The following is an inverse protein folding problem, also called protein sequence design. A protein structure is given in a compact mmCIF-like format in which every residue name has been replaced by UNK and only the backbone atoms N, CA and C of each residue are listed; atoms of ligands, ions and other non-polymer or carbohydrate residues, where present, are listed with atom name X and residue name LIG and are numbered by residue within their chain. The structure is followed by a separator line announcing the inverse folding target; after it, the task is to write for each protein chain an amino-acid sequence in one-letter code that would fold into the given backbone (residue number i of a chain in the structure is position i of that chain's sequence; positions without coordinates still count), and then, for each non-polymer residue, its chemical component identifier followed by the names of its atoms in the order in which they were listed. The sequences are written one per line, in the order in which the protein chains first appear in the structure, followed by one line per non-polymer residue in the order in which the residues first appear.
data_IF_809381629638
#
_entry.id   IF_809381629638
#
_cell.length_a   1.000
_cell.length_b   1.000
_cell.length_c   1.000
_cell.angle_alpha   90.00
_cell.angle_beta   90.00
_cell.angle_gamma   90.00
#
_symmetry.space_group_name_H-M   'P 1'
#
loop_
_entity.id
_entity.type
_entity.pdbx_description
1 polymer ?
#
# COMPACT_ATOMS: atom_id res chain seq x y z
N UNK A 1 1.66 16.09 -16.83
CA UNK A 1 2.44 15.85 -16.17
C UNK A 1 1.96 16.05 -14.84
N UNK A 2 1.84 14.41 -14.15
CA UNK A 2 1.42 14.02 -12.64
C UNK A 2 2.05 14.74 -11.75
N UNK A 3 1.85 14.75 -10.21
CA UNK A 3 2.01 15.26 -9.52
C UNK A 3 3.39 14.84 -8.78
N UNK A 4 3.11 13.36 -9.17
CA UNK A 4 4.83 12.20 -8.79
C UNK A 4 6.03 12.80 -9.91
N UNK A 5 5.10 13.49 -11.07
CA UNK A 5 6.64 13.63 -12.21
C UNK A 5 6.65 15.02 -11.45
N UNK A 6 5.74 15.67 -11.07
CA UNK A 6 6.46 16.84 -10.78
C UNK A 6 7.37 16.73 -9.41
N UNK A 7 6.74 16.15 -8.62
CA UNK A 7 7.69 16.74 -7.58
C UNK A 7 9.11 15.27 -7.57
N UNK A 8 9.22 14.87 -8.43
CA UNK A 8 10.33 14.05 -8.89
C UNK A 8 11.43 14.87 -9.60
N UNK A 9 11.29 15.81 -10.08
CA UNK A 9 11.63 16.46 -11.18
C UNK A 9 12.16 17.66 -10.25
N UNK A 10 11.44 18.05 -9.42
CA UNK A 10 11.92 19.00 -8.28
C UNK A 10 12.59 18.95 -7.38
N UNK A 11 12.72 17.40 -6.74
CA UNK A 11 13.91 16.72 -6.33
C UNK A 11 14.77 16.52 -6.71
N UNK A 12 14.75 16.01 -8.13
CA UNK A 12 16.08 15.82 -8.75
C UNK A 12 16.55 17.41 -8.50
N UNK A 13 16.21 17.90 -9.73
CA UNK A 13 17.46 19.98 -9.42
C UNK A 13 17.63 19.82 -8.56
N UNK A 14 16.69 19.97 -7.07
CA UNK A 14 17.15 20.16 -5.91
C UNK A 14 18.79 19.08 -4.99
N UNK A 15 18.42 18.06 -5.46
CA UNK A 15 19.73 17.32 -5.26
C UNK A 15 20.63 17.39 -6.76
N UNK A 16 20.46 17.83 -7.90
CA UNK A 16 21.70 18.40 -8.18
C UNK A 16 22.39 19.38 -8.02
N UNK A 17 21.45 20.36 -7.27
CA UNK A 17 21.93 21.87 -7.14
C UNK A 17 22.89 21.59 -5.88
N UNK A 18 22.34 20.77 -4.41
CA UNK A 18 23.18 20.51 -3.67
C UNK A 18 24.44 19.77 -3.67
N UNK A 19 24.45 18.99 -4.85
CA UNK A 19 26.07 18.04 -5.21
C UNK A 19 26.55 19.02 -5.48
N UNK A 20 26.14 19.72 -6.59
CA UNK A 20 27.38 21.04 -6.94
C UNK A 20 27.40 21.86 -5.82
N UNK A 21 26.68 22.74 -5.34
CA UNK A 21 27.09 23.17 -3.66
C UNK A 21 28.24 22.22 -2.89
N UNK A 22 27.70 21.04 -2.72
CA UNK A 22 28.73 20.45 -2.55
C UNK A 22 30.16 20.12 -2.87
N UNK A 23 30.25 19.79 -3.94
CA UNK A 23 31.71 19.95 -4.69
C UNK A 23 32.29 20.71 -4.64
N UNK A 24 31.47 22.42 -5.00
CA UNK A 24 32.27 23.16 -4.92
C UNK A 24 32.73 23.84 -3.56
N UNK A 25 32.43 23.71 -2.81
CA UNK A 25 32.57 23.65 -0.76
C UNK A 25 33.94 22.45 -0.31
N UNK A 26 33.90 21.65 -1.33
CA UNK A 26 34.82 20.41 -1.24
C UNK A 26 36.30 21.25 -1.82
N UNK A 27 35.78 21.59 -2.76
CA UNK A 27 37.12 22.36 -4.20
C UNK A 27 37.65 23.42 -3.04
N UNK A 28 37.04 24.19 -2.66
CA UNK A 28 37.11 25.49 -1.88
C UNK A 28 38.25 25.05 -0.70
N UNK A 29 37.67 23.82 0.25
CA UNK A 29 37.98 23.46 1.42
C UNK A 29 39.82 22.53 0.98
N UNK A 30 39.64 21.98 -0.12
CA UNK A 30 40.57 21.18 -0.24
C UNK A 30 41.73 22.48 -1.05
N UNK A 31 41.40 23.59 -1.67
CA UNK A 31 42.44 24.42 -1.93
C UNK A 31 42.74 25.74 -0.47
N UNK A 32 41.87 25.37 0.12
CA UNK A 32 42.14 26.74 1.58
C UNK A 32 42.66 26.10 2.40
N UNK A 33 42.73 24.76 2.64
CA UNK A 33 42.72 24.03 4.15
C UNK A 33 43.92 22.42 3.42
N UNK A 34 43.65 21.63 4.43
CA UNK A 34 44.19 20.42 4.70
C UNK A 34 43.43 19.64 2.90
N UNK A 35 44.61 19.23 1.87
CA UNK A 35 43.99 18.52 0.87
C UNK A 35 42.98 17.08 1.36
N UNK A 36 43.60 16.80 2.35
CA UNK A 36 42.94 15.15 3.19
C UNK A 36 41.62 15.33 3.31
N UNK A 37 41.15 16.69 3.78
CA UNK A 37 40.15 16.71 4.55
C UNK A 37 38.76 16.29 3.79
N UNK A 38 38.50 16.66 1.97
CA UNK A 38 37.68 16.32 1.33
C UNK A 38 37.65 14.51 0.82
N UNK A 39 38.78 13.90 1.60
CA UNK A 39 38.34 12.44 1.49
C UNK A 39 37.51 11.78 2.66
N UNK A 40 38.08 12.94 3.69
CA UNK A 40 37.17 12.05 4.88
C UNK A 40 35.69 12.71 4.87
N UNK A 41 35.49 13.99 4.38
CA UNK A 41 34.25 14.50 4.34
C UNK A 41 33.29 13.84 3.10
N UNK A 42 33.72 13.29 1.90
CA UNK A 42 33.07 12.24 0.71
C UNK A 42 32.25 11.07 1.57
N UNK A 43 32.82 10.27 2.08
CA UNK A 43 32.29 9.08 2.92
C UNK A 43 31.09 9.46 3.67
N UNK A 44 31.28 11.06 4.39
CA UNK A 44 30.35 10.85 5.44
C UNK A 44 28.96 12.04 5.19
N UNK A 45 29.39 12.66 4.10
CA UNK A 45 28.35 12.80 3.10
C UNK A 45 27.30 11.98 2.32
N UNK A 46 28.45 11.27 1.50
CA UNK A 46 27.28 10.34 0.95
C UNK A 46 26.85 8.92 1.98
N UNK A 47 27.40 9.18 3.20
CA UNK A 47 26.48 8.16 4.31
C UNK A 47 25.10 9.11 4.51
N UNK A 48 25.66 10.05 5.20
CA UNK A 48 24.31 11.19 4.89
C UNK A 48 23.36 11.23 3.94
N UNK A 49 24.04 11.13 2.38
CA UNK A 49 22.58 11.09 1.42
C UNK A 49 22.08 9.76 1.63
N UNK A 50 22.52 8.41 1.94
CA UNK A 50 21.47 7.17 1.87
C UNK A 50 20.69 7.14 2.88
N UNK A 51 21.49 7.77 3.99
CA UNK A 51 20.45 7.85 5.52
C UNK A 51 19.29 8.23 4.79
N UNK A 52 19.29 9.77 4.20
CA UNK A 52 18.07 10.86 4.70
C UNK A 52 17.53 11.15 3.22
N UNK A 53 18.24 11.41 2.16
CA UNK A 53 17.99 11.86 0.68
C UNK A 53 17.75 10.54 -0.73
N UNK A 54 18.34 9.36 -0.26
CA UNK A 54 18.42 7.93 -1.30
C UNK A 54 16.64 7.35 -1.94
N UNK A 55 16.30 8.03 -0.64
CA UNK A 55 14.53 7.02 -0.85
C UNK A 55 14.36 8.56 -1.64
N UNK A 56 13.45 8.26 -2.89
CA UNK A 56 12.34 9.21 -3.57
C UNK A 56 10.84 9.02 -2.76
N UNK A 57 11.51 9.90 -1.35
CA UNK A 57 10.10 10.18 -0.78
C UNK A 57 9.46 11.43 -1.89
N UNK A 58 7.92 11.25 -2.01
CA UNK A 58 7.44 12.46 -2.37
C UNK A 58 6.44 12.90 -2.10
N UNK A 59 6.26 13.16 -0.77
CA UNK A 59 5.73 14.02 0.45
C UNK A 59 5.45 15.69 0.63
N UNK A 60 4.50 15.90 0.82
CA UNK A 60 4.31 17.48 1.07
C UNK A 60 4.30 17.83 2.87
N UNK A 61 5.17 17.61 3.66
CA UNK A 61 4.94 17.66 5.17
C UNK A 61 4.64 18.88 5.47
N UNK A 62 4.85 19.54 5.16
CA UNK A 62 4.29 20.96 5.62
C UNK A 62 2.81 21.33 5.02
N UNK A 63 2.48 20.17 4.48
CA UNK A 63 0.83 20.06 3.70
C UNK A 63 -0.21 19.66 4.82
N UNK A 64 -1.70 20.56 5.34
CA UNK A 64 -2.56 19.62 5.64
C UNK A 64 -3.08 18.38 4.84
N UNK A 65 -3.23 17.26 5.72
CA UNK A 65 -4.15 16.12 4.38
C UNK A 65 -5.35 16.69 4.43
N UNK A 66 -6.38 16.43 4.05
CA UNK A 66 -7.66 16.60 3.52
C UNK A 66 -8.46 15.18 3.08
N UNK A 67 -9.55 15.16 4.21
CA UNK A 67 -10.48 14.41 3.89
C UNK A 67 -11.92 14.54 4.02
N UNK A 68 -12.90 14.26 3.18
CA UNK A 68 -13.95 14.51 3.35
C UNK A 68 -14.49 13.03 3.24
N UNK A 69 -15.20 12.61 4.51
CA UNK A 69 -15.46 11.81 5.18
C UNK A 69 -17.21 11.81 4.43
N UNK A 70 -18.08 10.17 4.21
CA UNK A 70 -19.12 10.40 3.88
C UNK A 70 -19.77 10.47 4.73
N UNK A 71 -21.73 10.05 4.93
CA UNK A 71 -22.42 10.56 5.65
C UNK A 71 -22.52 9.40 7.12
N UNK A 72 -21.90 8.29 6.11
CA UNK A 72 -21.91 7.17 7.50
C UNK A 72 -21.20 7.41 8.76
N UNK A 73 -19.99 8.35 8.83
CA UNK A 73 -19.18 8.76 8.97
C UNK A 73 -19.69 9.87 10.06
N UNK A 74 -19.82 9.66 10.91
CA UNK A 74 -19.96 10.71 12.26
C UNK A 74 -19.32 11.58 12.88
N UNK A 75 -18.66 13.10 13.15
CA UNK A 75 -18.12 13.74 13.86
C UNK A 75 -18.60 13.84 15.69
N UNK A 76 -17.23 13.48 16.07
CA UNK A 76 -17.49 13.40 17.76
C UNK A 76 -16.20 14.59 18.18
N UNK A 77 -17.06 15.27 19.25
CA UNK A 77 -16.48 16.21 20.07
C UNK A 77 -15.16 15.25 20.89
N UNK A 78 -13.82 16.36 21.06
CA UNK A 78 -12.71 15.29 21.43
C UNK A 78 -11.83 16.41 22.45
N UNK A 79 -11.32 15.94 23.35
CA UNK A 79 -10.20 16.75 24.45
C UNK A 79 -8.80 15.83 23.91
N UNK A 80 -7.74 16.86 24.26
CA UNK A 80 -6.54 16.05 24.58
C UNK A 80 -5.88 17.22 25.80
N UNK A 81 -5.84 16.65 26.69
CA UNK A 81 -4.98 17.42 27.70
C UNK A 81 -3.87 16.68 28.59
N UNK A 82 -2.93 16.89 28.94
CA UNK A 82 -1.64 16.55 29.13
C UNK A 82 -1.74 14.86 28.58
N UNK A 83 -1.77 14.43 27.17
CA UNK A 83 -1.45 13.68 26.59
C UNK A 83 -2.69 12.48 26.53
N UNK A 84 -4.07 13.10 27.51
CA UNK A 84 -4.89 11.94 27.76
C UNK A 84 -6.26 12.74 26.67
N UNK A 85 -6.27 11.26 25.87
CA UNK A 85 -7.85 11.83 25.13
C UNK A 85 -9.14 11.19 25.70
N UNK A 86 -9.75 12.40 25.58
CA UNK A 86 -10.77 12.12 25.96
C UNK A 86 -12.01 12.51 24.89
N UNK A 87 -13.14 11.59 25.19
CA UNK A 87 -14.45 11.63 24.15
C UNK A 87 -15.74 11.68 24.93
N UNK A 88 -16.68 12.49 24.42
CA UNK A 88 -18.02 12.12 25.27
C UNK A 88 -19.32 11.09 24.15
N UNK A 89 -18.17 10.73 23.27
CA UNK A 89 -18.93 10.00 22.41
C UNK A 89 -19.51 8.42 22.91
N UNK A 90 -20.71 7.69 22.80
CA UNK A 90 -20.98 6.16 22.67
C UNK A 90 -20.05 5.64 21.38
N UNK A 91 -19.38 4.54 22.39
CA UNK A 91 -18.33 4.14 21.35
C UNK A 91 -19.14 2.49 21.00
N UNK A 92 -19.36 1.36 20.27
CA UNK A 92 -19.75 0.73 20.12
C UNK A 92 -18.50 -0.69 19.83
N UNK A 93 -17.42 -0.04 19.80
CA UNK A 93 -16.09 -0.98 20.05
C UNK A 93 -15.77 -1.58 19.07
N UNK A 94 -16.47 -1.95 17.95
CA UNK A 94 -16.03 -2.38 16.42
C UNK A 94 -16.71 -1.15 15.30
N UNK A 95 -16.22 0.06 15.98
CA UNK A 95 -15.98 0.99 14.52
C UNK A 95 -14.76 1.57 14.49
N UNK A 96 -14.38 1.60 13.15
CA UNK A 96 -13.21 2.27 12.45
C UNK A 96 -13.06 3.63 13.39
N UNK A 97 -12.35 4.33 14.09
CA UNK A 97 -11.61 5.35 14.92
C UNK A 97 -10.69 5.83 13.66
N UNK A 98 -11.69 7.44 13.76
CA UNK A 98 -9.82 7.80 13.21
C UNK A 98 -9.86 9.79 13.93
N UNK A 99 -8.50 9.83 14.61
CA UNK A 99 -8.14 10.96 15.21
C UNK A 99 -7.82 11.99 13.98
N UNK A 100 -8.18 13.21 13.73
CA UNK A 100 -7.84 14.30 13.27
C UNK A 100 -6.77 15.24 14.00
N UNK A 101 -5.59 15.56 14.09
CA UNK A 101 -4.70 16.34 15.11
C UNK A 101 -3.91 17.18 14.39
N UNK A 102 -3.39 17.97 14.35
CA UNK A 102 -2.17 18.69 13.84
C UNK A 102 -0.73 17.87 14.47
N UNK A 103 0.12 17.60 14.01
CA UNK A 103 1.15 16.98 13.86
C UNK A 103 2.53 17.69 13.94
N UNK A 104 3.00 18.18 14.11
CA UNK A 104 4.14 18.77 14.62
C UNK A 104 5.55 18.72 14.73
N UNK A 105 6.33 18.58 13.61
CA UNK A 105 7.87 18.07 13.89
C UNK A 105 8.65 18.65 14.77
N UNK A 106 9.09 18.43 16.20
CA UNK A 106 10.32 19.14 16.35
C UNK A 106 11.58 18.95 15.51
N UNK A 107 12.58 19.46 16.24
CA UNK A 107 14.02 19.73 15.40
C UNK A 107 14.80 18.34 14.86
N UNK A 108 14.71 17.24 15.83
CA UNK A 108 15.22 16.17 15.61
C UNK A 108 13.91 15.39 14.75
N UNK A 109 12.65 15.76 14.62
CA UNK A 109 11.62 15.15 13.35
C UNK A 109 11.96 15.64 12.52
N UNK A 110 12.90 16.23 11.85
CA UNK A 110 13.79 16.85 10.65
C UNK A 110 14.67 15.90 10.20
N UNK A 111 14.97 14.56 10.88
CA UNK A 111 16.21 13.73 10.64
C UNK A 111 15.52 12.12 11.23
N UNK A 112 14.60 12.36 12.31
CA UNK A 112 14.26 10.78 11.94
C UNK A 112 12.88 11.17 12.02
N UNK A 113 12.25 10.02 11.79
CA UNK A 113 10.79 9.82 11.44
C UNK A 113 9.90 10.52 12.94
N UNK A 114 8.83 11.05 12.72
CA UNK A 114 8.30 11.42 13.70
C UNK A 114 7.28 10.66 14.34
N UNK A 115 6.82 10.21 15.45
CA UNK A 115 5.59 9.49 15.35
C UNK A 115 4.70 9.74 16.60
N UNK A 116 4.03 9.39 16.47
CA UNK A 116 2.73 8.98 17.94
C UNK A 116 2.61 7.87 18.45
N UNK A 117 3.20 7.69 19.63
CA UNK A 117 2.92 6.75 20.60
C UNK A 117 1.68 6.75 21.22
N UNK A 118 0.44 5.44 21.61
CA UNK A 118 -0.68 5.45 21.88
C UNK A 118 -0.40 3.97 22.85
N UNK A 119 -0.89 4.99 24.29
CA UNK A 119 -0.91 4.45 25.29
C UNK A 119 -1.75 3.99 25.99
N UNK A 120 -1.91 2.28 26.32
CA UNK A 120 -3.30 1.90 27.73
C UNK A 120 -2.32 1.34 28.61
N UNK A 121 -2.02 2.41 29.60
CA UNK A 121 -0.90 1.82 30.63
C UNK A 121 0.40 1.75 29.74
N UNK A 122 0.79 0.95 29.18
CA UNK A 122 1.40 0.98 28.35
C UNK A 122 1.46 1.02 26.77
N UNK A 123 2.50 0.96 26.06
CA UNK A 123 2.14 1.46 24.61
C UNK A 123 1.72 0.30 23.95
N UNK A 124 0.49 0.29 23.65
CA UNK A 124 -0.42 -0.72 22.29
C UNK A 124 0.00 -0.45 21.29
N UNK A 125 0.49 0.88 20.79
CA UNK A 125 0.40 1.15 19.18
C UNK A 125 1.27 2.32 18.74
N UNK A 126 1.32 2.41 17.55
CA UNK A 126 2.34 3.84 17.44
C UNK A 126 2.13 3.99 16.02
N UNK A 127 1.92 5.55 15.40
CA UNK A 127 2.04 5.98 13.71
C UNK A 127 2.94 6.66 13.71
N UNK A 128 3.59 6.89 12.24
CA UNK A 128 4.94 7.50 12.16
C UNK A 128 4.48 7.89 11.12
N UNK A 129 5.22 9.27 10.73
CA UNK A 129 4.54 10.08 9.55
C UNK A 129 6.00 10.56 8.95
N UNK A 130 6.08 10.93 8.04
CA UNK A 130 6.90 12.22 7.47
C UNK A 130 7.68 13.24 7.90
N UNK A 131 9.67 12.84 7.74
CA UNK A 131 10.02 14.02 8.54
C UNK A 131 9.68 14.89 8.16
N UNK A 132 9.48 16.21 9.55
CA UNK A 132 9.15 17.41 9.09
C UNK A 132 8.02 17.73 8.83
N UNK A 133 7.13 16.83 9.61
CA UNK A 133 5.56 17.23 9.10
C UNK A 133 5.25 18.15 10.34
N UNK A 134 4.25 19.13 9.80
CA UNK A 134 3.82 20.21 10.42
C UNK A 134 2.21 20.31 9.51
N UNK A 135 1.51 19.25 9.92
CA UNK A 135 0.09 20.17 9.16
C UNK A 135 -1.02 18.92 10.03
N UNK A 136 -2.27 18.81 9.31
CA UNK A 136 -3.21 17.91 10.00
C UNK A 136 -3.13 16.93 9.55
N UNK A 137 -3.01 16.00 10.43
CA UNK A 137 -3.35 14.06 10.55
C UNK A 137 -3.84 13.45 10.66
N UNK A 138 -4.25 12.28 10.05
CA UNK A 138 -5.14 11.19 10.51
C UNK A 138 -4.75 9.84 11.35
N UNK A 139 -4.89 9.67 12.73
CA UNK A 139 -4.48 8.55 13.33
C UNK A 139 -5.23 7.66 13.19
N UNK A 140 -5.25 6.27 13.07
CA UNK A 140 -6.28 5.30 12.98
C UNK A 140 -6.20 4.44 14.75
N UNK A 141 -7.55 4.68 15.20
CA UNK A 141 -7.50 4.69 16.70
C UNK A 141 -8.55 3.32 16.65
N UNK A 142 -8.63 2.74 15.90
CA UNK A 142 -9.45 1.14 15.37
C UNK A 142 -9.20 0.62 16.26
N UNK A 143 -9.62 -0.30 17.12
CA UNK A 143 -9.41 -1.50 17.74
C UNK A 143 -9.34 -1.09 19.95
N UNK A 144 -9.07 0.44 19.78
CA UNK A 144 -8.74 0.98 21.00
C UNK A 144 -9.96 1.76 21.74
N UNK A 145 -11.01 1.58 21.00
CA UNK A 145 -12.49 2.27 21.42
C UNK A 145 -12.45 1.55 23.14
N UNK A 146 -12.18 0.74 23.23
CA UNK A 146 -12.57 0.57 24.98
C UNK A 146 -11.55 1.10 25.90
N UNK A 147 -10.38 1.95 25.70
CA UNK A 147 -9.55 1.87 25.99
C UNK A 147 -9.81 3.82 26.39
N UNK A 148 -10.10 4.38 24.85
CA UNK A 148 -10.90 5.77 25.03
C UNK A 148 -11.92 6.09 25.65
N UNK A 149 -12.89 5.09 25.65
CA UNK A 149 -13.96 5.15 26.27
C UNK A 149 -14.24 5.01 27.91
N UNK A 150 -13.08 4.75 28.41
CA UNK A 150 -12.70 3.61 29.69
C UNK A 150 -11.54 5.58 30.44
N UNK A 151 -11.21 6.81 29.63
CA UNK A 151 -10.25 7.55 29.90
C UNK A 151 -9.31 7.17 29.91
N UNK A 152 -8.52 6.13 29.74
CA UNK A 152 -7.16 5.67 29.64
C UNK A 152 -6.05 5.72 28.48
N UNK A 153 -6.31 6.20 27.63
CA UNK A 153 -5.91 6.09 26.11
C UNK A 153 -5.14 7.63 26.14
N UNK A 154 -3.58 7.46 26.15
CA UNK A 154 -3.08 8.54 25.86
C UNK A 154 -1.90 9.09 24.72
N UNK A 155 -1.65 9.66 23.92
CA UNK A 155 -1.07 10.10 22.87
C UNK A 155 0.59 10.85 23.56
N UNK A 156 1.26 10.43 23.09
CA UNK A 156 2.52 10.76 23.54
C UNK A 156 3.32 11.08 21.66
N UNK A 157 3.44 12.60 21.82
CA UNK A 157 4.47 12.56 20.29
C UNK A 157 6.37 12.19 20.61
N UNK A 158 6.29 11.46 19.89
CA UNK A 158 8.10 11.65 19.71
C UNK A 158 9.00 12.43 18.34
N UNK A 159 9.64 13.66 18.74
CA UNK A 159 10.08 14.07 18.00
C UNK A 159 9.05 14.93 17.36
N UNK A 160 7.73 14.91 17.52
CA UNK A 160 6.71 16.07 17.14
C UNK A 160 5.93 16.26 18.90
N UNK A 161 5.36 17.63 18.67
CA UNK A 161 3.96 18.16 19.15
C UNK A 161 2.45 17.97 18.24
N UNK A 162 1.80 17.27 19.42
CA UNK A 162 0.06 17.66 19.12
C UNK A 162 -0.16 18.48 19.21
N UNK A 163 -0.92 19.55 18.38
CA UNK A 163 -1.25 20.71 18.65
C UNK A 163 -2.77 20.63 18.16
N UNK A 164 -3.46 22.13 18.92
CA UNK A 164 -4.86 22.25 18.76
C UNK A 164 -5.67 21.05 18.91
N UNK A 165 -7.10 21.55 18.68
CA UNK A 165 -8.34 20.92 19.33
C UNK A 165 -8.21 19.16 18.02
N UNK A 166 -8.40 18.10 18.63
CA UNK A 166 -8.37 17.12 18.06
C UNK A 166 -10.14 16.75 17.63
N UNK A 167 -10.31 16.37 16.23
CA UNK A 167 -11.77 15.91 16.57
C UNK A 167 -11.77 14.31 16.10
N UNK A 168 -12.46 13.46 16.31
CA UNK A 168 -12.56 12.20 16.25
C UNK A 168 -13.88 11.73 15.41
N UNK A 169 -13.46 11.17 14.36
CA UNK A 169 -14.46 10.32 13.47
C UNK A 169 -14.68 9.21 13.19
N UNK A 170 -15.89 9.07 13.66
CA UNK A 170 -16.05 7.68 13.71
C UNK A 170 -17.21 6.89 12.83
N UNK A 171 -16.90 5.56 11.95
CA UNK A 171 -17.24 5.03 11.62
C UNK A 171 -17.72 3.61 11.39
N UNK A 172 -19.57 3.48 11.51
CA UNK A 172 -19.79 1.66 12.09
C UNK A 172 -19.00 0.94 10.95
N UNK A 173 -18.83 -0.42 11.57
CA UNK A 173 -18.44 -1.45 10.87
C UNK A 173 -19.82 -1.97 10.83
N UNK A 174 -20.12 -2.40 9.35
CA UNK A 174 -21.04 -3.37 9.57
C UNK A 174 -19.89 -4.93 9.54
N UNK A 175 -20.96 -5.96 10.02
CA UNK A 175 -20.28 -7.24 9.91
C UNK A 175 -19.37 -7.81 8.18
N UNK A 176 -18.16 -7.19 8.30
CA UNK A 176 -17.21 -6.98 7.38
C UNK A 176 -17.13 -8.61 7.61
N UNK A 177 -16.73 -9.39 7.94
CA UNK A 177 -15.76 -10.59 8.39
C UNK A 177 -17.19 -12.45 7.83
N UNK A 178 -18.00 -11.82 8.09
CA UNK A 178 -19.07 -12.52 7.59
C UNK A 178 -19.72 -12.81 6.63
N UNK A 179 -19.13 -12.48 5.71
CA UNK A 179 -19.50 -12.19 4.29
C UNK A 179 -18.93 -13.17 2.69
N UNK A 180 -19.54 -13.03 2.01
CA UNK A 180 -19.15 -13.37 1.11
C UNK A 180 -18.44 -12.00 -0.01
N UNK A 181 -17.04 -12.30 0.02
CA UNK A 181 -16.16 -11.19 -0.55
C UNK A 181 -15.15 -11.96 -1.84
N UNK A 182 -15.27 -11.21 -2.82
CA UNK A 182 -14.32 -11.31 -3.75
C UNK A 182 -13.21 -10.22 -3.98
N UNK A 183 -11.61 -10.71 -3.83
CA UNK A 183 -10.74 -9.57 -3.71
C UNK A 183 -10.60 -9.97 -5.29
N UNK A 184 -10.32 -8.22 -5.92
CA UNK A 184 -9.60 -8.01 -7.18
C UNK A 184 -8.34 -7.21 -7.07
N UNK A 185 -7.52 -8.62 -7.61
CA UNK A 185 -6.03 -8.01 -7.05
C UNK A 185 -5.15 -7.82 -8.99
N UNK A 186 -4.98 -6.84 -9.01
CA UNK A 186 -4.10 -6.41 -10.39
C UNK A 186 -3.07 -7.09 -10.77
N UNK A 187 -2.22 -7.49 -9.43
CA UNK A 187 -1.02 -8.55 -9.71
C UNK A 187 -1.26 -10.14 -8.74
N UNK A 188 -0.26 -10.85 -8.54
CA UNK A 188 -0.27 -11.86 -7.63
C UNK A 188 0.78 -10.93 -6.26
N UNK A 189 -0.13 -10.52 -5.20
CA UNK A 189 0.43 -10.12 -4.39
C UNK A 189 -0.13 -9.01 -3.90
N UNK A 190 -1.38 -8.14 -4.62
CA UNK A 190 -2.19 -7.03 -4.38
C UNK A 190 -2.96 -7.74 -2.71
N UNK A 191 -3.69 -8.77 -3.31
CA UNK A 191 -4.65 -9.03 -2.73
C UNK A 191 -3.59 -9.14 -0.73
N UNK A 192 -2.37 -9.83 -0.56
CA UNK A 192 -2.14 -10.53 0.38
C UNK A 192 -1.56 -9.26 0.86
N UNK A 193 -1.35 -8.04 0.32
CA UNK A 193 -0.84 -6.61 0.53
C UNK A 193 -1.94 -6.17 1.24
N UNK A 194 -3.01 -6.03 0.77
CA UNK A 194 -4.32 -4.90 1.19
C UNK A 194 -5.64 -5.96 2.22
N UNK A 195 -5.47 -7.22 1.98
CA UNK A 195 -6.61 -7.72 2.38
C UNK A 195 -6.50 -9.12 2.90
N UNK A 196 -5.36 -9.72 3.13
CA UNK A 196 -5.84 -11.03 3.79
C UNK A 196 -6.43 -11.26 4.93
N UNK A 197 -5.79 -10.13 5.62
CA UNK A 197 -6.92 -10.24 7.40
C UNK A 197 -8.35 -10.42 6.97
N UNK A 198 -8.98 -9.86 5.99
CA UNK A 198 -10.05 -9.55 5.48
C UNK A 198 -10.74 -10.46 5.06
N UNK A 199 -10.23 -11.27 3.80
CA UNK A 199 -10.21 -12.72 3.38
C UNK A 199 -10.03 -14.12 4.26
N UNK A 200 -9.49 -13.77 4.71
CA UNK A 200 -8.75 -15.03 5.62
C UNK A 200 -10.00 -15.29 6.75
N UNK A 201 -11.07 -14.33 6.74
CA UNK A 201 -11.84 -13.77 8.09
C UNK A 201 -13.28 -14.57 7.20
N UNK A 202 -13.46 -14.34 6.08
CA UNK A 202 -14.40 -14.15 5.77
C UNK A 202 -15.11 -15.56 5.50
N UNK A 203 -17.04 -15.61 5.05
CA UNK A 203 -17.29 -17.01 5.10
C UNK A 203 -16.92 -17.62 4.22
N UNK A 204 -16.79 -16.72 3.00
CA UNK A 204 -16.42 -17.12 1.30
C UNK A 204 -15.90 -15.83 1.33
N UNK A 205 -14.44 -16.62 0.59
CA UNK A 205 -13.34 -15.94 -0.23
C UNK A 205 -13.27 -15.93 -1.77
N UNK A 206 -13.17 -15.32 -2.84
CA UNK A 206 -12.95 -15.30 -3.86
C UNK A 206 -11.77 -14.53 -3.97
N UNK A 207 -10.45 -14.62 -4.95
CA UNK A 207 -8.89 -13.96 -5.11
C UNK A 207 -9.08 -14.22 -6.54
N UNK A 208 -9.25 -12.96 -7.29
CA UNK A 208 -9.26 -12.71 -8.92
C UNK A 208 -8.55 -12.00 -8.94
N UNK A 209 -6.92 -12.61 -9.39
CA UNK A 209 -5.88 -11.60 -9.78
C UNK A 209 -6.08 -11.43 -11.72
N UNK A 210 -5.62 -10.68 -12.48
CA UNK A 210 -5.65 -9.82 -13.42
C UNK A 210 -4.79 -10.34 -14.44
N UNK A 211 -3.30 -9.81 -14.07
CA UNK A 211 -2.03 -9.72 -14.89
C UNK A 211 -1.16 -10.96 -14.66
N UNK A 212 -0.45 -11.64 -14.95
CA UNK A 212 0.60 -12.76 -14.79
C UNK A 212 1.73 -11.66 -14.01
N UNK A 213 1.90 -10.21 -14.19
CA UNK A 213 2.94 -9.68 -13.92
C UNK A 213 4.28 -10.28 -14.00
N UNK A 214 3.95 -10.12 -16.00
CA UNK A 214 5.92 -11.02 -16.16
C UNK A 214 6.48 -10.16 -16.36
N UNK A 215 6.25 -9.04 -16.35
CA UNK A 215 7.57 -7.74 -16.66
C UNK A 215 8.79 -7.43 -15.34
N UNK A 216 9.86 -6.94 -15.93
CA UNK A 216 10.92 -6.57 -14.38
C UNK A 216 11.38 -7.98 -13.95
N UNK A 217 11.73 -8.72 -14.90
CA UNK A 217 12.21 -10.26 -14.95
C UNK A 217 13.62 -10.37 -14.98
N UNK A 218 14.11 -8.71 -14.05
CA UNK A 218 15.73 -9.19 -14.38
C UNK A 218 16.93 -10.55 -13.47
N UNK A 219 15.94 -10.37 -12.16
CA UNK A 219 16.78 -11.81 -11.50
C UNK A 219 16.45 -13.07 -11.94
N UNK A 220 15.62 -13.19 -13.00
CA UNK A 220 15.15 -14.76 -14.35
C UNK A 220 16.20 -14.54 -15.07
N UNK A 221 16.94 -13.25 -15.60
CA UNK A 221 17.92 -13.05 -16.28
C UNK A 221 18.91 -13.29 -16.10
N UNK A 222 19.31 -13.12 -14.97
CA UNK A 222 20.75 -13.48 -13.66
C UNK A 222 21.11 -15.08 -13.94
N UNK A 223 19.80 -15.94 -14.00
CA UNK A 223 19.81 -17.67 -14.37
C UNK A 223 20.34 -17.87 -15.57
N UNK A 224 21.06 -16.81 -16.42
CA UNK A 224 20.90 -16.78 -18.04
C UNK A 224 19.84 -17.48 -18.75
N UNK A 225 18.52 -16.97 -18.81
CA UNK A 225 17.21 -16.89 -19.35
C UNK A 225 17.63 -15.70 -20.60
N UNK A 226 17.24 -15.73 -21.71
CA UNK A 226 16.41 -14.61 -22.42
C UNK A 226 15.89 -14.05 -22.21
N UNK A 227 15.91 -12.34 -22.12
CA UNK A 227 14.38 -11.60 -21.21
C UNK A 227 13.38 -11.93 -21.55
N UNK A 228 12.60 -12.58 -22.78
CA UNK A 228 10.87 -13.58 -23.13
C UNK A 228 11.16 -14.49 -22.02
N UNK A 229 12.08 -15.59 -21.93
CA UNK A 229 12.15 -16.86 -21.37
C UNK A 229 11.96 -16.43 -19.76
N UNK A 230 12.70 -15.77 -19.28
CA UNK A 230 12.56 -14.84 -18.19
C UNK A 230 11.47 -14.46 -17.67
N UNK A 231 10.79 -13.15 -18.69
CA UNK A 231 9.85 -13.17 -18.47
C UNK A 231 8.21 -14.16 -18.38
N UNK A 232 8.73 -14.71 -19.04
CA UNK A 232 7.35 -16.21 -19.23
C UNK A 232 7.53 -17.31 -18.16
N UNK A 233 8.97 -17.18 -17.68
CA UNK A 233 8.87 -17.75 -16.04
C UNK A 233 8.48 -17.14 -15.17
N UNK A 234 8.63 -15.93 -14.99
CA UNK A 234 8.14 -15.03 -13.87
C UNK A 234 6.87 -14.90 -13.91
N UNK A 235 6.17 -14.86 -15.25
CA UNK A 235 4.14 -15.14 -15.26
C UNK A 235 3.69 -16.00 -14.68
N UNK A 236 4.18 -17.38 -14.64
CA UNK A 236 4.28 -18.72 -14.44
C UNK A 236 3.92 -18.64 -13.11
N UNK A 237 5.55 -18.33 -12.68
CA UNK A 237 5.25 -18.65 -11.18
C UNK A 237 4.44 -17.48 -10.18
N UNK A 238 4.33 -16.12 -11.06
CA UNK A 238 3.04 -15.16 -9.94
C UNK A 238 1.63 -15.86 -10.42
N UNK A 239 1.76 -16.40 -11.71
CA UNK A 239 0.38 -17.39 -11.65
C UNK A 239 -0.23 -18.34 -10.91
N UNK A 240 1.05 -18.97 -10.51
CA UNK A 240 0.89 -20.15 -9.55
C UNK A 240 0.71 -19.69 -8.28
N UNK A 241 1.77 -18.70 -7.83
CA UNK A 241 1.15 -17.38 -6.62
C UNK A 241 -0.17 -17.25 -6.21
N UNK A 242 -1.07 -16.76 -7.14
CA UNK A 242 -1.87 -15.98 -7.13
C UNK A 242 -2.97 -16.78 -7.19
N UNK A 243 -2.51 -18.78 -7.36
CA UNK A 243 -3.69 -19.81 -6.70
C UNK A 243 -3.50 -20.24 -5.38
N UNK A 244 -1.96 -20.60 -5.34
CA UNK A 244 -1.33 -21.31 -4.21
C UNK A 244 -1.46 -20.66 -3.09
N UNK A 245 -1.14 -19.43 -3.68
CA UNK A 245 -1.14 -18.67 -1.62
C UNK A 245 -2.18 -18.14 -1.03
N UNK A 246 -3.17 -17.79 -1.69
CA UNK A 246 -4.50 -17.07 -0.88
C UNK A 246 -5.24 -18.89 -0.41
N UNK A 247 -4.43 -19.84 -0.72
CA UNK A 247 -5.10 -21.20 0.04
C UNK A 247 -4.53 -21.05 1.55
N UNK A 248 -3.20 -20.85 1.45
CA UNK A 248 -2.55 -20.47 2.96
C UNK A 248 -3.44 -19.90 3.94
N UNK A 249 -4.64 -18.65 3.73
CA UNK A 249 -5.79 -18.71 4.35
C UNK A 249 -7.09 -19.27 4.39
N UNK A 250 -6.93 -20.22 3.79
CA UNK A 250 -8.14 -21.61 3.89
C UNK A 250 -8.97 -20.74 2.58
N UNK A 251 -8.46 -20.21 1.52
CA UNK A 251 -9.68 -19.99 0.29
C UNK A 251 -8.89 -21.32 -0.49
N UNK A 252 -10.42 -21.79 -0.38
CA UNK A 252 -10.46 -23.59 -1.54
C UNK A 252 -10.01 -22.89 -3.15
N UNK A 253 -9.11 -23.47 -3.54
CA UNK A 253 -8.45 -23.57 -5.04
C UNK A 253 -9.66 -23.24 -6.13
N UNK A 254 -10.77 -24.11 -5.82
CA UNK A 254 -11.79 -23.08 -6.81
C UNK A 254 -12.12 -21.94 -6.79
N UNK A 255 -12.15 -21.23 -5.58
CA UNK A 255 -12.09 -19.60 -5.47
C UNK A 255 -10.69 -18.74 -5.86
N UNK A 256 -9.87 -19.46 -6.39
CA UNK A 256 -8.37 -18.28 -6.69
C UNK A 256 -8.54 -18.32 -8.24
N UNK A 257 -8.62 -17.64 -9.16
CA UNK A 257 -8.14 -17.34 -10.62
C UNK A 257 -7.31 -16.48 -10.66
N UNK A 258 -6.50 -16.51 -11.54
CA UNK A 258 -5.70 -15.71 -12.24
C UNK A 258 -6.35 -15.55 -14.02
N UNK A 259 -6.12 -14.07 -14.36
CA UNK A 259 -7.03 -13.98 -15.51
C UNK A 259 -5.82 -14.30 -16.55
N UNK A 260 -4.53 -13.69 -16.56
CA UNK A 260 -3.64 -14.13 -17.41
C UNK A 260 -3.46 -13.20 -18.42
N UNK A 261 -3.69 -11.41 -17.69
CA UNK A 261 -3.33 -10.25 -19.03
C UNK A 261 -2.31 -10.15 -18.33
N UNK A 262 -1.39 -9.16 -19.73
CA UNK A 262 -0.12 -8.78 -19.69
C UNK A 262 -0.25 -7.67 -18.58
N UNK A 263 0.57 -7.66 -17.80
CA UNK A 263 1.25 -6.39 -16.96
C UNK A 263 1.56 -5.16 -18.04
N UNK A 264 1.06 -4.23 -17.07
CA UNK A 264 0.93 -2.32 -18.06
C UNK A 264 0.14 -2.48 -19.30
N UNK A 265 -0.42 -3.61 -19.69
CA UNK A 265 -1.16 -3.76 -20.94
C UNK A 265 -2.86 -3.19 -20.87
N UNK A 266 -3.40 -3.25 -19.36
CA UNK A 266 -4.87 -2.83 -19.08
C UNK A 266 -4.81 -1.87 -19.38
N UNK A 267 -4.18 -0.41 -19.81
CA UNK A 267 -4.37 0.62 -20.40
C UNK A 267 -4.77 0.60 -21.47
N UNK A 268 -3.64 -0.13 -22.73
CA UNK A 268 -4.18 -0.47 -23.98
C UNK A 268 -5.09 -1.06 -24.52
N UNK A 269 -5.54 -1.84 -23.48
CA UNK A 269 -6.55 -2.85 -24.45
C UNK A 269 -8.09 -1.73 -23.58
N UNK A 270 -7.73 -0.96 -22.40
CA UNK A 270 -9.24 -0.11 -22.35
C UNK A 270 -9.10 0.97 -23.85
N UNK A 271 -8.07 1.35 -23.76
CA UNK A 271 -7.74 2.32 -25.31
C UNK A 271 -8.21 1.96 -26.14
N UNK A 272 -8.46 0.42 -26.80
CA UNK A 272 -9.02 -0.02 -27.84
C UNK A 272 -9.52 -1.37 -27.30
N UNK A 273 -11.13 -1.45 -26.96
CA UNK A 273 -11.49 -2.96 -26.27
C UNK A 273 -11.23 -4.16 -27.15
N UNK A 274 -11.44 -3.73 -28.59
CA UNK A 274 -11.49 -5.13 -29.46
C UNK A 274 -9.88 -5.29 -30.27
N UNK A 275 -9.03 -5.00 -29.98
CA UNK A 275 -7.32 -5.53 -30.01
C UNK A 275 -6.55 -5.83 -29.07
N UNK A 276 -6.50 -6.91 -29.44
CA UNK A 276 -5.26 -7.31 -28.79
C UNK A 276 -3.88 -6.84 -28.16
N UNK A 277 -3.73 -6.59 -26.77
CA UNK A 277 -2.40 -6.04 -26.82
C UNK A 277 -1.51 -7.20 -25.84
N UNK A 278 -0.56 -7.15 -26.77
CA UNK A 278 0.37 -8.45 -26.27
C UNK A 278 1.18 -7.81 -25.28
N UNK A 279 2.06 -9.25 -24.63
CA UNK A 279 3.15 -8.97 -23.69
C UNK A 279 4.12 -7.88 -23.86
N UNK A 280 4.57 -7.26 -23.24
CA UNK A 280 6.06 -6.08 -23.44
C UNK A 280 7.15 -6.75 -23.58
N UNK A 281 7.49 -7.96 -22.79
CA UNK A 281 8.34 -8.45 -22.43
C UNK A 281 8.42 -9.96 -22.69
N UNK A 282 7.42 -10.48 -22.82
CA UNK A 282 7.50 -12.23 -22.44
C UNK A 282 7.03 -12.74 -24.33
N UNK A 283 7.19 -11.76 -25.03
CA UNK A 283 6.82 -12.44 -26.28
C UNK A 283 5.54 -13.44 -26.68
N UNK A 284 4.63 -12.76 -26.50
CA UNK A 284 3.25 -13.44 -25.86
C UNK A 284 1.92 -12.50 -26.32
N UNK A 285 1.41 -13.23 -27.02
CA UNK A 285 0.07 -12.50 -27.48
C UNK A 285 -1.80 -13.67 -27.04
N UNK A 286 -0.96 -14.69 -26.69
CA UNK A 286 -2.39 -15.75 -25.66
C UNK A 286 -2.09 -15.78 -24.17
N UNK A 287 -3.23 -15.44 -23.43
CA UNK A 287 -3.42 -15.32 -22.06
C UNK A 287 -3.25 -16.69 -21.56
N UNK A 288 -4.03 -17.75 -22.32
CA UNK A 288 -3.80 -18.89 -21.72
C UNK A 288 -2.54 -19.60 -20.32
N UNK A 289 -1.39 -19.59 -21.12
CA UNK A 289 -0.44 -20.25 -20.41
C UNK A 289 -0.28 -19.64 -18.95
N UNK A 290 -0.81 -18.85 -18.77
CA UNK A 290 -0.58 -17.96 -17.66
C UNK A 290 -2.28 -18.55 -16.73
N UNK A 291 -3.04 -18.76 -17.27
CA UNK A 291 -4.03 -19.35 -16.69
C UNK A 291 -4.63 -21.02 -16.44
N UNK A 292 -2.92 -21.91 -16.65
CA UNK A 292 -3.02 -23.26 -16.73
C UNK A 292 -3.27 -23.22 -15.12
N UNK A 293 -3.58 -23.15 -14.10
CA UNK A 293 -3.36 -23.38 -12.98
C UNK A 293 -5.20 -23.00 -12.51
N UNK A 294 -6.10 -22.61 -13.29
CA UNK A 294 -6.99 -22.07 -13.04
C UNK A 294 -8.32 -23.58 -12.99
N UNK A 295 -8.98 -23.30 -11.52
CA UNK A 295 -9.94 -24.68 -11.65
C UNK A 295 -10.61 -25.20 -12.49
N UNK A 296 -11.26 -24.11 -13.16
CA UNK A 296 -12.32 -24.23 -14.40
C UNK A 296 -12.04 -23.00 -15.52
N UNK A 297 -12.81 -23.09 -16.86
CA UNK A 297 -12.33 -22.12 -18.26
C UNK A 297 -13.33 -21.62 -17.68
N UNK A 298 -12.87 -19.84 -18.50
CA UNK A 298 -13.25 -18.85 -18.43
C UNK A 298 -13.60 -18.47 -19.94
N UNK A 299 -14.15 -17.58 -20.35
CA UNK A 299 -15.08 -16.91 -21.44
C UNK A 299 -13.69 -16.70 -22.64
N UNK A 300 -13.19 -16.15 -22.23
CA UNK A 300 -11.79 -15.99 -22.86
C UNK A 300 -10.73 -16.82 -23.18
N UNK A 301 -10.87 -17.88 -22.51
CA UNK A 301 -10.05 -19.14 -22.82
C UNK A 301 -10.60 -19.97 -24.31
N UNK A 302 -11.81 -19.29 -25.05
CA UNK A 302 -12.09 -19.31 -26.40
C UNK A 302 -11.51 -19.13 -27.59
N UNK A 303 -10.60 -17.96 -27.63
CA UNK A 303 -9.63 -17.69 -28.00
C UNK A 303 -8.45 -17.14 -27.79
N UNK A 304 -8.30 -16.47 -26.32
CA UNK A 304 -7.17 -16.03 -25.26
C UNK A 304 -6.24 -14.93 -25.84
N UNK A 305 -7.03 -14.31 -26.34
CA UNK A 305 -6.76 -12.82 -26.90
C UNK A 305 -6.92 -11.93 -25.84
N UNK A 306 -5.79 -11.30 -25.44
CA UNK A 306 -5.80 -10.05 -24.56
C UNK A 306 -6.73 -9.02 -24.93
N UNK A 307 -7.80 -8.48 -25.05
CA UNK A 307 -8.72 -7.76 -25.06
C UNK A 307 -9.52 -7.38 -23.67
N UNK A 308 -9.91 -6.46 -23.75
CA UNK A 308 -11.10 -5.23 -22.91
C UNK A 308 -12.25 -6.03 -23.10
N UNK A 309 -12.69 -6.57 -24.05
CA UNK A 309 -13.87 -6.82 -23.96
C UNK A 309 -14.05 -8.18 -23.46
N UNK A 310 -12.72 -9.23 -23.79
CA UNK A 310 -12.51 -10.29 -22.89
C UNK A 310 -12.36 -10.34 -21.59
N UNK A 311 -11.70 -9.50 -20.80
CA UNK A 311 -11.39 -8.93 -19.53
C UNK A 311 -12.74 -8.82 -18.97
N UNK A 312 -13.79 -8.36 -19.25
CA UNK A 312 -15.28 -8.01 -19.14
C UNK A 312 -15.70 -9.14 -19.50
N UNK A 313 -15.91 -9.92 -20.29
CA UNK A 313 -16.66 -11.14 -20.06
C UNK A 313 -16.00 -12.26 -18.81
N UNK A 314 -14.81 -12.15 -18.89
CA UNK A 314 -14.01 -13.18 -17.61
C UNK A 314 -14.95 -12.72 -16.49
N UNK A 315 -14.75 -11.17 -16.08
CA UNK A 315 -15.62 -10.83 -15.07
C UNK A 315 -16.67 -11.02 -14.83
N UNK A 316 -17.77 -10.27 -15.61
CA UNK A 316 -19.13 -10.73 -15.41
C UNK A 316 -19.49 -11.99 -15.26
N UNK A 317 -18.71 -13.29 -15.76
CA UNK A 317 -19.17 -14.62 -15.58
C UNK A 317 -18.39 -15.33 -14.12
N UNK A 318 -17.57 -14.65 -13.46
CA UNK A 318 -17.00 -14.60 -12.44
C UNK A 318 -17.54 -13.81 -10.88
N UNK A 319 -18.39 -12.89 -11.38
CA UNK A 319 -18.86 -11.63 -10.09
C UNK A 319 -20.21 -12.39 -10.40
N UNK A 320 -21.22 -13.16 -11.66
CA UNK A 320 -22.73 -13.94 -11.76
C UNK A 320 -22.10 -15.04 -10.34
N UNK A 321 -21.03 -15.82 -10.94
CA UNK A 321 -20.64 -16.99 -9.99
C UNK A 321 -20.68 -16.88 -9.20
N UNK A 322 -19.91 -16.31 -8.36
CA UNK A 322 -19.41 -15.73 -7.04
C UNK A 322 -20.46 -14.93 -6.39
N UNK A 323 -21.24 -14.14 -6.99
CA UNK A 323 -22.16 -12.87 -6.58
C UNK A 323 -21.69 -12.45 -5.13
N UNK A 324 -20.77 -11.80 -4.91
CA UNK A 324 -19.84 -11.28 -3.79
C UNK A 324 -20.67 -10.02 -3.30
N UNK A 325 -21.10 -9.98 -1.66
CA UNK A 325 -21.39 -9.13 -1.13
C UNK A 325 -20.96 -7.92 -0.98
N UNK A 326 -19.36 -8.21 -0.95
CA UNK A 326 -18.72 -7.42 -0.39
C UNK A 326 -17.66 -7.45 -1.92
N UNK A 327 -16.70 -6.07 -2.76
CA UNK A 327 -16.31 -6.01 -3.66
C UNK A 327 -14.67 -5.41 -3.32
N UNK A 328 -13.41 -6.26 -3.27
CA UNK A 328 -12.57 -5.50 -2.41
C UNK A 328 -11.62 -4.71 -3.76
N UNK A 329 -11.23 -3.54 -4.68
CA UNK A 329 -10.99 -3.43 -5.47
C UNK A 329 -9.29 -2.17 -5.05
N UNK A 330 -8.49 -1.93 -5.87
CA UNK A 330 -8.14 -0.17 -5.96
C UNK A 330 -8.88 0.32 -5.89
N UNK A 331 -8.38 1.69 -4.83
CA UNK A 331 -9.23 2.86 -4.94
C UNK A 331 -8.56 3.87 -5.91
N UNK A 332 -9.98 4.17 -6.92
CA UNK A 332 -9.70 4.97 -7.98
C UNK A 332 -8.40 6.25 -8.51
N UNK A 333 -8.36 6.70 -6.84
CA UNK A 333 -7.44 8.02 -6.79
C UNK A 333 -6.31 8.03 -6.03
N UNK A 334 -6.55 7.23 -4.58
CA UNK A 334 -4.95 7.22 -4.05
C UNK A 334 -4.07 6.45 -4.69
N UNK A 335 -4.27 5.27 -5.26
CA UNK A 335 -3.62 4.11 -6.30
C UNK A 335 -3.79 4.89 -7.70
N UNK A 336 -2.72 5.17 -7.82
CA UNK A 336 -1.71 6.14 -8.83
C UNK A 336 -1.28 4.77 -10.39
N UNK A 337 -1.29 3.42 -9.63
CA UNK A 337 -1.10 2.41 -10.08
C UNK A 337 -1.92 1.81 -11.92
N UNK A 338 -1.40 2.60 -13.05
CA UNK A 338 -2.06 2.05 -14.33
C UNK A 338 -3.20 1.49 -14.15
N UNK A 339 -2.54 -0.16 -14.36
CA UNK A 339 -3.40 -1.51 -13.97
C UNK A 339 -4.48 -1.37 -12.80
N UNK A 340 -4.25 -0.57 -11.66
CA UNK A 340 -5.07 -0.43 -10.48
C UNK A 340 -6.14 0.40 -10.86
N UNK A 341 -5.98 1.32 -11.46
CA UNK A 341 -6.80 2.22 -12.53
C UNK A 341 -7.72 1.56 -13.14
N UNK A 342 -6.99 0.86 -14.31
CA UNK A 342 -7.61 -0.13 -15.07
C UNK A 342 -8.33 -1.38 -14.42
N UNK A 343 -8.00 -1.74 -13.67
CA UNK A 343 -8.80 -2.90 -12.99
C UNK A 343 -10.11 -2.16 -12.27
N UNK A 344 -10.02 -1.13 -11.85
CA UNK A 344 -11.33 -0.41 -10.88
C UNK A 344 -12.10 -0.26 -11.95
N UNK A 345 -11.73 0.16 -13.28
CA UNK A 345 -12.50 0.52 -14.49
C UNK A 345 -13.33 -0.71 -14.85
N UNK A 346 -12.88 -1.50 -15.32
CA UNK A 346 -12.98 -2.81 -15.81
C UNK A 346 -14.38 -3.71 -14.67
N UNK A 347 -13.83 -3.63 -13.54
CA UNK A 347 -14.82 -4.01 -12.90
C UNK A 347 -16.13 -3.48 -12.51
N UNK A 348 -16.15 -1.79 -12.42
CA UNK A 348 -17.55 -1.28 -12.36
C UNK A 348 -18.04 -1.40 -13.66
N UNK A 349 -17.53 -1.72 -14.76
CA UNK A 349 -18.09 -1.39 -16.61
C UNK A 349 -19.01 -2.89 -16.73
N UNK A 350 -17.87 -4.28 -15.99
CA UNK A 350 -18.96 -5.02 -15.71
C UNK A 350 -19.62 -5.17 -15.11
N UNK A 351 -19.94 -4.84 -13.63
CA UNK A 351 -21.11 -4.92 -12.98
C UNK A 351 -22.21 -4.12 -13.85
N UNK A 352 -22.16 -2.94 -14.95
CA UNK A 352 -23.36 -2.53 -15.43
C UNK A 352 -24.01 -3.63 -16.04
N UNK A 353 -22.99 -4.87 -16.61
CA UNK A 353 -23.50 -5.71 -17.62
C UNK A 353 -24.07 -6.89 -16.84
N UNK A 354 -24.29 -7.01 -15.47
CA UNK A 354 -25.04 -8.12 -14.70
C UNK A 354 -26.13 -7.80 -13.70
N UNK A 355 -27.09 -8.51 -13.33
CA UNK A 355 -28.08 -8.50 -12.25
C UNK A 355 -27.55 -8.13 -11.02
N UNK A 356 -26.70 -8.90 -11.02
CA UNK A 356 -25.99 -9.04 -9.64
C UNK A 356 -24.99 -7.94 -8.76
N UNK A 357 -25.58 -6.83 -7.45
CA UNK A 357 -24.47 -5.83 -7.72
C UNK A 357 -24.72 -6.16 -6.15
N UNK A 358 -23.01 -5.87 -5.56
CA UNK A 358 -22.97 -6.02 -4.44
C UNK A 358 -23.30 -5.08 -3.51
N UNK A 359 -23.31 -5.52 -2.26
CA UNK A 359 -23.71 -4.05 -0.98
C UNK A 359 -22.71 -3.01 -1.19
N UNK A 360 -21.29 -3.59 -0.75
CA UNK A 360 -20.83 -2.76 -0.82
C UNK A 360 -19.34 -2.85 -1.31
N UNK A 361 -18.67 -1.65 -1.69
CA UNK A 361 -17.02 -1.24 -2.31
C UNK A 361 -16.35 -1.07 -1.03
N UNK A 362 -15.06 -1.72 -1.04
CA UNK A 362 -14.15 -1.65 -0.20
C UNK A 362 -13.08 -1.41 -1.34
N UNK A 363 -12.10 0.02 -0.63
CA UNK A 363 -11.13 0.07 -2.03
C UNK A 363 -10.04 0.45 -0.74
N UNK A 364 -9.06 -0.36 -1.91
CA UNK A 364 -7.74 -0.44 -1.17
C UNK A 364 -6.45 0.69 -1.86
N UNK A 365 -4.94 1.48 -1.61
CA UNK A 365 -4.52 1.26 -2.20
C UNK A 365 -2.88 0.73 -1.65
N UNK A 366 -2.30 -0.23 -2.57
CA UNK A 366 -0.72 -0.37 -2.35
C UNK A 366 0.73 0.49 -3.10
N UNK A 367 -0.31 1.77 -3.65
CA UNK A 367 0.70 2.38 -4.57
C UNK A 367 0.19 3.95 -3.53
N UNK A 368 1.20 4.97 -3.77
CA UNK A 368 0.61 6.52 -3.64
C UNK A 368 1.22 7.33 -4.43
N UNK A 369 0.41 8.11 -4.42
CA UNK A 369 1.73 9.71 -5.54
C UNK A 369 2.55 10.57 -4.94
N UNK A 370 2.24 10.72 -3.40
CA UNK A 370 2.68 11.42 -2.64
C UNK A 370 3.66 10.71 -1.56
N UNK A 371 4.17 9.76 -1.08
CA UNK A 371 4.22 8.95 -0.19
C UNK A 371 4.78 7.78 -0.55
N UNK A 372 6.06 7.22 -1.24
CA UNK A 372 6.31 5.47 -2.03
C UNK A 372 6.68 5.08 -0.43
N UNK A 373 6.71 5.19 0.58
CA UNK A 373 6.33 4.85 2.11
C UNK A 373 5.89 4.37 2.83
N UNK A 374 4.67 4.69 2.58
CA UNK A 374 3.21 4.50 2.80
C UNK A 374 3.08 3.10 2.81
N UNK A 375 2.97 2.46 4.23
CA UNK A 375 2.32 2.94 5.52
C UNK A 375 3.66 3.11 6.09
N UNK A 376 4.11 4.43 7.10
CA UNK A 376 5.11 4.50 7.38
C UNK A 376 5.40 3.99 9.25
N UNK A 377 6.68 3.93 9.22
CA UNK A 377 6.98 2.97 10.44
C UNK A 377 7.31 1.55 10.66
N UNK A 378 7.10 1.03 11.29
CA UNK A 378 8.03 -0.64 11.35
C UNK A 378 6.57 -1.75 11.05
N UNK A 379 7.05 -2.65 10.84
CA UNK A 379 6.06 -3.73 11.07
C UNK A 379 5.83 -4.07 11.95
N UNK A 380 4.41 -4.17 12.03
CA UNK A 380 3.32 -4.25 13.40
C UNK A 380 2.80 -3.15 13.42
N UNK A 381 3.58 -1.83 13.25
CA UNK A 381 2.76 -0.40 13.92
C UNK A 381 1.64 -0.37 13.31
N UNK A 382 0.70 0.95 14.10
CA UNK A 382 -0.61 0.88 12.91
C UNK A 382 -0.66 1.81 12.00
N UNK A 383 -1.58 1.93 10.96
CA UNK A 383 -1.37 2.52 9.87
C UNK A 383 -2.23 4.01 10.02
N UNK A 384 -1.35 4.65 10.11
CA UNK A 384 -2.08 6.20 9.79
C UNK A 384 -2.86 6.53 8.34
N UNK A 385 -3.84 7.25 8.28
CA UNK A 385 -4.41 7.52 6.76
C UNK A 385 -3.24 8.39 5.80
N UNK A 386 -3.44 8.18 4.41
CA UNK A 386 -2.30 8.38 3.66
C UNK A 386 -2.11 10.21 2.83
N UNK A 387 -1.54 10.48 3.15
CA UNK A 387 -1.36 11.79 2.15
C UNK A 387 -2.40 11.65 1.47
N UNK A 388 -3.76 12.71 1.83
CA UNK A 388 -4.51 12.90 0.54
C UNK A 388 -4.67 14.70 0.54
N UNK A 389 -4.41 15.53 -0.27
CA UNK A 389 -4.30 16.47 -0.12
C UNK A 389 -5.24 17.68 -1.42
N UNK A 390 -6.40 16.61 -1.74
CA UNK A 390 -7.46 17.06 -2.17
C UNK A 390 -8.69 16.15 -1.48
N UNK A 391 -9.98 16.53 -1.19
CA UNK A 391 -10.89 16.27 -0.91
C UNK A 391 -12.27 15.75 -1.74
N UNK A 392 -11.84 15.66 -2.78
CA UNK A 392 -12.95 15.57 -4.15
C UNK A 392 -13.76 14.62 -4.38
N UNK A 393 -13.88 13.68 -3.17
CA UNK A 393 -15.25 12.30 -3.02
C UNK A 393 -14.76 12.22 -1.86
N UNK A 394 -16.44 11.69 -1.27
CA UNK A 394 -16.29 11.15 0.17
C UNK A 394 -16.41 10.46 0.20
N UNK A 395 -15.74 9.14 0.91
CA UNK A 395 -15.29 7.89 1.60
C UNK A 395 -15.41 7.87 2.84
N UNK A 396 -15.80 6.46 3.30
CA UNK A 396 -16.23 6.33 4.66
C UNK A 396 -14.46 5.22 4.87
N UNK A 397 -13.96 5.97 6.15
CA UNK A 397 -12.61 4.81 6.15
C UNK A 397 -13.12 3.78 6.86
N UNK A 398 -12.42 2.80 6.46
CA UNK A 398 -12.70 1.52 7.17
C UNK A 398 -11.43 0.48 7.42
N UNK A 399 -10.98 0.23 8.90
CA UNK A 399 -10.26 -0.21 9.36
C UNK A 399 -10.06 -1.56 10.18
N UNK A 400 -9.52 -2.76 9.55
CA UNK A 400 -9.71 -4.01 10.46
C UNK A 400 -8.49 -4.08 11.07
N UNK A 401 -9.16 -4.01 12.67
CA UNK A 401 -7.58 -4.50 13.54
C UNK A 401 -7.34 -5.82 12.86
N UNK A 402 -5.77 -6.43 12.81
CA UNK A 402 -5.31 -7.45 12.40
C UNK A 402 -4.44 -7.77 13.83
N UNK A 403 -4.69 -9.04 14.86
CA UNK A 403 -4.40 -9.87 15.42
C UNK A 403 -3.00 -10.22 15.62
N UNK A 404 -2.15 -10.81 16.49
CA UNK A 404 -0.49 -10.70 16.21
C UNK A 404 -0.64 -12.11 15.18
N UNK A 405 -1.16 -13.38 15.45
CA UNK A 405 -1.46 -14.15 14.40
C UNK A 405 -2.00 -14.32 13.03
N UNK A 406 -2.45 -13.33 12.81
CA UNK A 406 -2.97 -12.96 11.62
C UNK A 406 -2.40 -11.90 10.70
N UNK A 407 -1.25 -11.47 11.38
CA UNK A 407 -0.31 -10.61 10.74
C UNK A 407 1.17 -11.72 10.42
N UNK A 408 0.98 -12.61 11.15
CA UNK A 408 2.04 -13.86 11.65
C UNK A 408 1.85 -14.16 9.66
N UNK A 409 0.65 -14.74 9.74
CA UNK A 409 0.00 -15.79 8.64
C UNK A 409 -0.27 -14.96 7.45
N UNK A 410 -0.59 -13.98 7.67
CA UNK A 410 -0.04 -12.58 6.46
C UNK A 410 1.32 -12.24 6.01
N UNK A 411 2.05 -12.62 6.93
CA UNK A 411 4.16 -12.57 6.96
C UNK A 411 3.85 -13.92 6.12
N UNK A 412 3.85 -15.00 6.00
CA UNK A 412 4.32 -16.30 5.89
C UNK A 412 3.50 -16.38 4.22
N UNK A 413 2.24 -16.15 3.89
CA UNK A 413 1.58 -15.81 3.11
C UNK A 413 2.59 -14.65 2.13
N UNK A 414 2.82 -13.46 2.09
CA UNK A 414 3.81 -12.78 1.17
C UNK A 414 5.39 -13.98 1.33
N UNK A 415 5.78 -14.24 2.42
CA UNK A 415 6.87 -15.49 2.13
C UNK A 415 6.65 -16.13 1.02
N UNK A 416 5.84 -16.86 0.65
CA UNK A 416 5.39 -17.51 -0.14
C UNK A 416 5.66 -16.70 -2.10
N UNK A 417 5.07 -15.66 -1.86
CA UNK A 417 5.47 -15.00 -3.40
C UNK A 417 6.79 -14.49 -3.75
N UNK A 418 7.08 -15.67 -5.31
CA UNK A 418 8.12 -15.58 -5.52
C UNK A 418 8.71 -14.25 -5.96
N UNK A 419 8.01 -13.30 -6.17
CA UNK A 419 8.74 -12.15 -6.39
C UNK A 419 9.01 -10.84 -5.29
N UNK A 420 8.56 -11.34 -4.36
CA UNK A 420 9.11 -11.05 -3.05
C UNK A 420 10.58 -11.45 -2.29
N UNK A 421 10.59 -12.83 -2.38
CA UNK A 421 11.83 -13.60 -2.54
C UNK A 421 13.41 -12.96 -2.71
N UNK A 422 13.40 -12.56 -4.11
CA UNK A 422 14.77 -11.70 -4.02
C UNK A 422 15.94 -11.27 -3.22
N UNK A 423 17.02 -11.67 -2.86
CA UNK A 423 17.72 -10.36 -2.13
C UNK A 423 18.06 -8.97 -2.11
N UNK A 424 17.82 -8.46 -1.81
CA UNK A 424 18.21 -6.56 -1.54
C UNK A 424 19.94 -7.00 -2.52
N UNK A 425 20.13 -5.79 -3.23
CA UNK A 425 21.40 -5.32 -3.53
C UNK A 425 21.97 -5.06 -3.13
N UNK A 426 23.57 -5.59 -3.03
CA UNK A 426 24.39 -4.99 -1.62
C UNK A 426 23.92 -3.65 -1.35
N UNK A 427 24.09 -2.83 -2.73
CA UNK A 427 24.04 -1.64 -2.27
C UNK A 427 22.77 -0.90 -1.43
N UNK A 428 21.26 -1.61 -1.75
CA UNK A 428 20.84 -1.46 -0.91
C UNK A 428 20.25 -1.88 0.62
N UNK A 429 21.46 -3.34 0.99
CA UNK A 429 21.68 -3.30 2.06
C UNK A 429 22.58 -2.50 3.11
N UNK A 430 23.29 -2.00 2.36
CA UNK A 430 24.29 -0.97 2.96
C UNK A 430 23.30 0.58 3.53
N UNK A 431 22.47 0.46 2.18
CA UNK A 431 21.46 1.80 2.72
C UNK A 431 20.73 1.73 3.74
N UNK A 432 20.12 0.49 3.71
CA UNK A 432 19.32 0.34 5.09
C UNK A 432 20.08 0.03 6.42
N UNK A 433 21.31 -0.48 6.53
CA UNK A 433 22.24 -0.22 7.74
C UNK A 433 22.24 1.20 8.16
N UNK A 434 22.64 1.96 6.99
CA UNK A 434 22.80 3.36 7.13
C UNK A 434 21.51 3.78 7.65
N UNK A 435 20.60 3.36 7.12
CA UNK A 435 19.33 4.01 7.63
C UNK A 435 18.86 3.61 8.87
N UNK A 436 18.97 2.42 9.22
CA UNK A 436 18.93 2.09 10.64
C UNK A 436 19.79 2.54 11.56
N UNK A 437 20.76 2.98 11.41
CA UNK A 437 21.42 3.38 12.46
C UNK A 437 21.52 5.48 12.72
N UNK A 438 21.32 5.86 11.44
CA UNK A 438 21.21 7.03 11.05
C UNK A 438 19.90 8.22 11.31
N UNK A 439 19.51 7.19 10.81
CA UNK A 439 17.35 7.20 10.97
C UNK A 439 16.57 6.92 11.42
N UNK A 440 17.18 5.94 12.48
CA UNK A 440 15.99 4.95 13.29
C UNK A 440 15.05 4.25 12.59
N UNK A 441 15.46 3.94 11.63
CA UNK A 441 14.47 2.72 10.85
C UNK A 441 15.03 1.29 11.08
N UNK A 442 13.96 0.74 11.44
CA UNK A 442 14.24 -0.99 11.47
C UNK A 442 13.59 -1.60 10.63
N UNK A 443 14.66 -2.67 10.01
CA UNK A 443 14.28 -3.51 8.68
C UNK A 443 13.31 -4.27 9.29
N UNK A 444 12.16 -4.90 8.75
CA UNK A 444 11.05 -5.91 9.05
C UNK A 444 11.69 -6.85 9.23
N UNK A 445 11.28 -7.77 10.34
CA UNK A 445 11.68 -9.20 11.03
C UNK A 445 11.36 -10.31 10.17
N UNK A 446 10.36 -9.75 9.07
CA UNK A 446 9.65 -10.86 7.82
C UNK A 446 10.40 -11.43 6.57
N UNK A 447 10.81 -10.01 6.08
CA UNK A 447 11.74 -10.68 5.07
C UNK A 447 12.46 -9.01 4.34
N UNK A 448 13.32 -9.30 3.44
CA UNK A 448 14.16 -8.22 2.90
C UNK A 448 13.30 -7.21 1.91
N UNK A 449 12.25 -7.59 1.37
CA UNK A 449 11.36 -7.00 0.62
C UNK A 449 10.97 -6.06 1.68
N UNK A 450 10.36 -4.56 0.64
CA UNK A 450 10.08 -3.29 1.53
C UNK A 450 8.70 -3.69 1.74
N UNK A 451 7.87 -4.55 1.10
CA UNK A 451 6.60 -5.25 0.93
C UNK A 451 6.34 -5.54 2.59
N UNK A 452 7.17 -6.62 3.11
CA UNK A 452 7.02 -7.07 4.16
C UNK A 452 6.82 -5.78 5.24
N UNK A 453 7.27 -4.70 5.62
CA UNK A 453 6.99 -3.97 6.24
C UNK A 453 5.58 -3.21 5.82
N UNK A 454 5.37 -2.96 4.99
CA UNK A 454 4.07 -2.01 4.49
C UNK A 454 3.66 -2.86 4.72
N UNK A 455 2.96 -4.03 4.48
CA UNK A 455 1.32 -4.94 4.94
C UNK A 455 1.63 -5.43 6.27
N UNK A 456 2.75 -6.41 6.61
CA UNK A 456 2.20 -6.64 8.15
C UNK A 456 1.86 -5.49 8.78
N UNK A 457 1.38 -5.09 9.17
CA UNK A 457 0.72 -4.32 9.82
C UNK A 457 0.08 -4.46 11.38
N UNK A 458 -1.13 -3.62 12.13
CA UNK A 458 -1.50 -3.93 12.77
C UNK A 458 -3.14 -3.85 12.52
N UNK A 459 -3.18 -2.86 10.50
CA UNK A 459 -4.37 -2.88 10.40
C UNK A 459 -4.34 -2.75 9.30
N UNK A 460 -5.78 -3.40 8.85
CA UNK A 460 -5.88 -3.51 7.28
C UNK A 460 -6.47 -2.12 6.94
N UNK A 461 -6.67 -0.94 5.91
CA UNK A 461 -7.11 0.21 5.62
C UNK A 461 -8.13 0.00 4.52
N UNK A 462 -9.31 0.31 4.90
CA UNK A 462 -10.04 0.56 3.24
C UNK A 462 -10.90 1.91 3.22
N UNK A 463 -11.43 1.86 2.34
CA UNK A 463 -12.60 3.55 1.54
C UNK A 463 -13.72 2.96 1.29
N UNK A 464 -14.81 2.59 2.15
CA UNK A 464 -15.91 1.87 1.96
C UNK A 464 -16.82 3.00 1.21
N UNK A 465 -17.58 2.02 0.46
CA UNK A 465 -19.25 2.79 -0.15
C UNK A 465 -19.69 1.88 -0.27
N UNK A 466 -21.19 2.76 -0.36
CA UNK A 466 -22.66 1.34 0.00
C UNK A 466 -22.70 1.84 -1.63
N UNK A 467 -23.41 0.55 -2.00
CA UNK A 467 -23.85 1.01 -3.57
C UNK A 467 -25.49 1.02 -3.39
#
# INVERSE_FOLDING_TARGET
MSRKQQLLKRHRRLKRLGLLAGLLLLLVLGVVSWWWLPLLLLPLVWAAHEAWFADHLFYSPGEDYQYRFGEQTREAATSLSDGLLATDAQLAGDETLVLEIRVKSGWLGRFVDPRVELLDGEQVDQQTFERGADGLRFLNLTGLGGALSAGRLRLRGRYCRLLGAPRLWITPHSELRRRRIMVIAPHADDAELAAYGLYSQADEAWVVTLTAGEIEAEHYQQMGLAKAEAARLKGRLRAWDSIAVPRWAGVPESRCVQLGYFCLQLPTMQAAPDQPAASREADMADIRPFRRFNPFPLPADADGEPTWNNLLADLRALLEMAKPEILVMPHPTLDPHPDHLCAQAAVLEALKGIAWQPSTLLCYANHLHDNDRWPMGDSGDGVALPPQLSAEQAWAPCSLPLDLPTQRDKAMALGMMHDLQPPAPFKRRLRRLLQRYLAGRQPSPYGENEFFRKAVRRHELFWRREL
#
